data_IF_590536323113
#
_entry.id   IF_590536323113
#
_cell.length_a   1.000
_cell.length_b   1.000
_cell.length_c   1.000
_cell.angle_alpha   90.00
_cell.angle_beta   90.00
_cell.angle_gamma   90.00
#
_symmetry.space_group_name_H-M   'P 1'
#
loop_
_entity.id
_entity.type
_entity.pdbx_description
1 polymer ?
#
# COMPACT_ATOMS: atom_id res chain seq x y z
N UNK A 1 -5.30 13.02 -5.19
CA UNK A 1 -5.55 10.95 -5.35
C UNK A 1 -6.80 11.22 -6.13
N UNK A 2 -7.93 11.72 -5.90
CA UNK A 2 -9.05 11.45 -6.57
C UNK A 2 -9.25 11.55 -7.83
N UNK A 3 -9.00 12.78 -8.40
CA UNK A 3 -8.93 12.95 -9.74
C UNK A 3 -7.89 11.78 -10.64
N UNK A 4 -6.58 11.20 -10.13
CA UNK A 4 -5.86 10.00 -10.81
C UNK A 4 -6.75 8.74 -10.46
N UNK A 5 -7.35 8.79 -9.42
CA UNK A 5 -8.38 7.57 -9.35
C UNK A 5 -9.30 7.64 -10.45
N UNK A 6 -10.29 8.16 -10.20
CA UNK A 6 -10.97 8.36 -11.69
C UNK A 6 -10.84 8.24 -12.97
N UNK A 7 -9.37 9.32 -13.33
CA UNK A 7 -9.33 9.00 -14.81
C UNK A 7 -8.68 7.23 -14.94
N UNK A 8 -8.05 6.63 -13.63
CA UNK A 8 -7.77 5.08 -14.03
C UNK A 8 -8.78 4.39 -14.41
N UNK A 9 -10.05 4.61 -13.41
CA UNK A 9 -11.02 3.87 -13.65
C UNK A 9 -11.28 3.98 -14.61
N UNK A 10 -11.72 5.34 -15.63
CA UNK A 10 -12.28 5.62 -16.90
C UNK A 10 -11.15 5.27 -17.84
N UNK A 11 -10.12 5.07 -17.40
CA UNK A 11 -9.13 3.92 -18.69
C UNK A 11 -9.25 2.89 -18.58
N UNK A 12 -9.21 2.21 -17.39
CA UNK A 12 -9.64 0.64 -17.31
C UNK A 12 -10.90 0.27 -17.79
N UNK A 13 -11.72 1.40 -17.86
CA UNK A 13 -12.99 0.78 -18.80
C UNK A 13 -12.91 0.79 -20.34
N UNK A 14 -11.93 1.57 -21.12
CA UNK A 14 -11.43 1.96 -22.58
C UNK A 14 -10.95 0.50 -23.08
N UNK A 15 -11.37 0.21 -24.31
CA UNK A 15 -11.24 -0.88 -24.62
C UNK A 15 -10.89 -0.93 -26.06
N UNK A 16 -9.74 -0.89 -26.64
CA UNK A 16 -9.69 -0.34 -28.34
C UNK A 16 -9.85 -1.86 -29.18
N UNK A 17 -10.60 -1.50 -30.22
CA UNK A 17 -11.17 -2.85 -31.01
C UNK A 17 -9.50 -3.61 -31.63
N UNK A 18 -8.55 -3.80 -31.26
CA UNK A 18 -7.06 -4.32 -31.58
C UNK A 18 -5.78 -4.04 -30.71
N UNK A 19 -4.87 -4.62 -30.89
CA UNK A 19 -3.87 -3.87 -30.30
C UNK A 19 -3.14 -2.49 -30.67
N UNK A 20 -3.86 -1.73 -30.49
CA UNK A 20 -4.04 -0.22 -30.31
C UNK A 20 -4.02 0.66 -29.59
N UNK A 21 -3.67 0.17 -28.02
CA UNK A 21 -3.75 1.44 -26.68
C UNK A 21 -2.56 1.10 -26.32
N UNK A 22 -1.84 1.71 -26.35
CA UNK A 22 -0.66 2.49 -25.87
C UNK A 22 -0.21 2.43 -24.09
N UNK A 23 0.68 1.35 -23.52
CA UNK A 23 1.30 2.37 -22.20
C UNK A 23 2.26 2.92 -21.75
N UNK A 24 3.06 3.61 -21.24
CA UNK A 24 4.08 3.64 -21.11
C UNK A 24 4.45 4.01 -19.69
N UNK A 25 5.23 3.21 -19.01
CA UNK A 25 5.59 3.74 -17.68
C UNK A 25 7.29 4.19 -17.68
N UNK A 26 7.74 5.46 -16.96
CA UNK A 26 9.04 5.82 -17.39
C UNK A 26 9.61 5.99 -16.19
N UNK A 27 10.59 4.93 -15.55
CA UNK A 27 11.27 5.40 -14.18
C UNK A 27 11.93 6.78 -13.78
N UNK A 28 12.14 7.21 -12.70
CA UNK A 28 12.84 8.40 -12.71
C UNK A 28 14.45 8.54 -13.04
N UNK A 29 14.78 6.98 -12.85
CA UNK A 29 16.45 6.96 -13.42
C UNK A 29 16.47 6.76 -15.12
N UNK A 30 15.68 6.45 -15.98
CA UNK A 30 15.93 6.38 -16.83
C UNK A 30 15.62 7.47 -17.89
N UNK A 31 16.12 7.86 -18.57
CA UNK A 31 16.41 9.16 -19.61
C UNK A 31 15.54 9.03 -20.62
N UNK A 32 14.91 10.44 -20.95
CA UNK A 32 13.99 10.28 -21.65
C UNK A 32 14.23 10.24 -23.71
N UNK A 33 15.13 10.57 -23.53
CA UNK A 33 16.39 10.05 -24.74
C UNK A 33 16.03 8.54 -25.74
N UNK A 34 16.56 8.03 -24.20
CA UNK A 34 16.58 6.57 -24.57
C UNK A 34 15.21 5.81 -25.09
N UNK A 35 14.00 6.33 -24.06
CA UNK A 35 12.78 5.80 -24.46
C UNK A 35 11.90 6.30 -25.44
N UNK A 36 12.66 7.84 -26.02
CA UNK A 36 12.05 8.17 -27.16
C UNK A 36 12.74 7.70 -28.57
N UNK A 37 14.19 6.88 -28.73
CA UNK A 37 14.66 6.25 -29.47
C UNK A 37 13.80 4.99 -29.24
N UNK A 38 13.95 4.03 -27.96
CA UNK A 38 12.83 2.94 -28.01
C UNK A 38 11.70 2.99 -28.53
N UNK A 39 10.93 4.22 -28.22
CA UNK A 39 9.60 4.53 -29.43
C UNK A 39 9.64 4.49 -30.56
N UNK A 40 10.36 5.52 -31.24
CA UNK A 40 10.88 4.99 -32.61
C UNK A 40 11.21 3.93 -33.11
N UNK A 41 11.96 3.35 -32.57
CA UNK A 41 12.03 1.35 -33.22
C UNK A 41 10.95 0.72 -33.31
N UNK A 42 10.21 0.88 -32.02
CA UNK A 42 8.47 0.76 -32.09
C UNK A 42 7.94 0.75 -33.08
N UNK A 43 7.89 1.82 -33.41
CA UNK A 43 7.01 2.85 -34.38
C UNK A 43 7.54 2.29 -35.55
N UNK A 44 9.05 2.32 -36.21
CA UNK A 44 9.11 1.39 -37.35
C UNK A 44 9.06 0.04 -37.48
N UNK A 45 9.08 -0.57 -36.56
CA UNK A 45 7.90 -2.12 -36.15
C UNK A 45 6.71 -2.32 -36.88
N UNK A 46 5.54 -1.40 -36.14
CA UNK A 46 4.47 -1.25 -36.65
C UNK A 46 4.09 -0.81 -37.42
N UNK A 47 4.94 -0.06 -38.62
CA UNK A 47 4.48 -0.35 -39.78
C UNK A 47 4.23 -1.67 -40.33
N UNK A 48 4.73 -2.94 -39.94
CA UNK A 48 4.36 -3.99 -40.76
C UNK A 48 3.10 -4.39 -40.04
N UNK A 49 2.80 -4.31 -39.77
CA UNK A 49 0.80 -4.39 -39.19
C UNK A 49 -0.49 -4.74 -40.42
N UNK A 50 -0.94 -5.76 -40.64
CA UNK A 50 -1.14 -6.24 -41.42
C UNK A 50 -2.55 -5.03 -41.73
N UNK A 51 -3.12 -4.90 -40.48
CA UNK A 51 -4.59 -4.15 -40.44
C UNK A 51 -4.32 -2.79 -40.97
N UNK A 52 -4.72 -2.50 -41.92
CA UNK A 52 -4.40 -0.93 -42.32
C UNK A 52 -4.81 0.28 -41.17
N UNK A 53 -6.10 -0.06 -40.62
CA UNK A 53 -6.82 0.98 -38.93
C UNK A 53 -5.68 0.77 -38.00
N UNK A 54 -5.67 -0.31 -37.39
CA UNK A 54 -4.69 -0.61 -36.46
C UNK A 54 -2.96 -0.40 -36.58
N UNK A 55 -2.59 -0.15 -37.90
CA UNK A 55 -1.25 0.53 -38.32
C UNK A 55 -1.50 2.26 -37.53
N UNK A 56 -2.14 2.44 -38.51
CA UNK A 56 -2.44 3.72 -38.50
C UNK A 56 -2.59 4.25 -36.99
N UNK A 57 -3.43 4.20 -36.45
CA UNK A 57 -3.45 4.20 -35.16
C UNK A 57 -2.76 4.04 -34.06
N UNK A 58 -1.44 3.02 -34.22
CA UNK A 58 -0.38 2.60 -33.33
C UNK A 58 0.71 3.64 -33.88
N UNK A 59 0.99 4.18 -34.93
CA UNK A 59 1.88 5.04 -35.78
C UNK A 59 1.53 6.44 -35.25
N UNK A 60 0.12 6.79 -35.07
CA UNK A 60 -0.29 8.13 -34.54
C UNK A 60 0.09 7.90 -32.87
N UNK A 61 -0.63 6.92 -32.67
CA UNK A 61 -0.27 7.09 -31.24
C UNK A 61 0.93 6.84 -30.65
N UNK A 62 2.20 6.25 -31.04
CA UNK A 62 3.79 6.52 -30.62
C UNK A 62 4.30 7.58 -31.15
N UNK A 63 3.31 8.33 -32.43
CA UNK A 63 3.66 9.71 -32.70
C UNK A 63 4.02 10.45 -31.64
N UNK A 64 2.63 10.40 -31.27
CA UNK A 64 1.84 11.92 -29.64
C UNK A 64 2.83 11.90 -28.80
N UNK A 65 3.24 10.23 -28.50
CA UNK A 65 3.64 10.26 -27.45
C UNK A 65 5.10 10.45 -27.48
N UNK A 66 5.83 10.53 -28.42
CA UNK A 66 7.12 11.22 -28.75
C UNK A 66 6.83 12.31 -28.50
N UNK A 67 5.77 12.72 -29.13
CA UNK A 67 6.00 14.27 -29.62
C UNK A 67 5.98 14.79 -28.30
N UNK A 68 4.80 14.47 -26.94
CA UNK A 68 4.82 14.85 -26.04
C UNK A 68 5.97 15.07 -25.12
N UNK A 69 6.80 13.28 -24.88
CA UNK A 69 8.12 13.25 -24.58
C UNK A 69 8.90 14.68 -24.97
N UNK A 70 9.33 15.26 -26.00
CA UNK A 70 10.08 15.58 -26.18
C UNK A 70 9.99 17.21 -25.64
N UNK A 71 8.58 17.34 -24.87
CA UNK A 71 7.97 18.68 -24.06
C UNK A 71 8.96 18.76 -22.55
N UNK A 72 9.78 17.62 -22.33
CA UNK A 72 10.28 17.22 -21.04
C UNK A 72 11.48 17.88 -21.37
N UNK A 73 11.89 18.43 -20.70
CA UNK A 73 13.17 18.46 -20.31
C UNK A 73 14.34 17.35 -19.77
N UNK A 74 13.47 16.67 -19.16
CA UNK A 74 14.06 15.37 -18.07
C UNK A 74 13.00 15.15 -17.28
N UNK A 75 13.05 13.77 -16.65
CA UNK A 75 12.46 13.16 -16.56
C UNK A 75 11.96 13.54 -15.26
N UNK A 76 10.38 13.59 -15.13
CA UNK A 76 10.05 13.76 -13.45
C UNK A 76 10.37 12.96 -12.41
N UNK A 77 10.32 13.45 -11.33
CA UNK A 77 11.47 13.17 -9.88
C UNK A 77 10.39 12.07 -9.67
N UNK A 78 9.33 11.98 -9.75
CA UNK A 78 9.14 10.71 -9.29
C UNK A 78 8.58 9.53 -10.46
N UNK A 79 9.26 10.01 -11.94
CA UNK A 79 8.92 9.29 -12.87
C UNK A 79 7.59 9.55 -13.63
N UNK A 80 7.44 9.37 -15.04
CA UNK A 80 6.09 9.69 -15.93
C UNK A 80 5.20 8.16 -16.30
N UNK A 81 4.30 8.54 -16.02
CA UNK A 81 3.32 7.17 -17.17
C UNK A 81 2.27 8.11 -18.32
N UNK A 82 2.56 7.39 -19.83
CA UNK A 82 1.64 8.12 -20.68
C UNK A 82 0.97 7.07 -21.05
N UNK A 83 -0.34 7.03 -21.15
CA UNK A 83 -1.29 6.29 -21.91
C UNK A 83 -1.63 7.02 -22.87
N UNK A 84 -1.95 6.22 -24.65
CA UNK A 84 -2.32 6.78 -25.18
C UNK A 84 -2.66 5.99 -26.62
N UNK A 85 -3.65 6.33 -27.06
CA UNK A 85 -4.76 5.20 -28.29
C UNK A 85 -6.03 6.31 -28.83
N UNK A 86 -6.49 5.33 -29.89
CA UNK A 86 -7.08 5.51 -30.73
C UNK A 86 -8.59 5.40 -29.83
N UNK A 87 -9.05 6.20 -29.56
CA UNK A 87 -10.44 5.52 -28.57
C UNK A 87 -11.85 6.69 -29.25
N UNK A 88 -12.98 5.71 -29.40
CA UNK A 88 -14.41 6.51 -29.56
C UNK A 88 -14.76 7.60 -29.31
N UNK A 89 -15.28 8.55 -30.15
CA UNK A 89 -15.89 10.08 -29.37
C UNK A 89 -16.87 9.80 -28.55
N UNK A 90 -16.90 10.76 -27.39
CA UNK A 90 -17.61 10.70 -26.74
C UNK A 90 -19.34 10.87 -27.47
N UNK A 91 -20.05 9.80 -27.58
CA UNK A 91 -21.60 9.89 -27.87
C UNK A 91 -21.41 8.94 -28.97
N UNK A 92 -20.67 7.56 -29.08
CA UNK A 92 -20.76 7.22 -29.77
C UNK A 92 -20.32 7.48 -31.24
N UNK A 93 -19.41 6.80 -31.89
CA UNK A 93 -18.44 7.41 -33.47
C UNK A 93 -19.31 6.21 -34.07
N UNK A 94 -19.23 6.35 -35.58
CA UNK A 94 -18.92 4.93 -36.53
C UNK A 94 -17.41 4.35 -36.21
N UNK A 95 -17.03 3.58 -36.91
CA UNK A 95 -15.43 2.70 -36.52
C UNK A 95 -15.33 3.32 -37.70
N UNK A 96 -13.62 4.08 -37.26
CA UNK A 96 -12.58 5.03 -37.91
C UNK A 96 -12.83 6.23 -37.94
N UNK A 97 -13.72 6.75 -36.64
CA UNK A 97 -13.83 8.11 -35.91
C UNK A 97 -13.27 8.79 -34.95
N UNK A 98 -12.39 7.20 -34.57
CA UNK A 98 -11.18 7.64 -33.28
C UNK A 98 -10.86 8.51 -33.24
N UNK A 99 -10.57 9.08 -32.27
CA UNK A 99 -9.72 10.23 -31.84
C UNK A 99 -8.20 9.56 -30.79
N UNK A 100 -7.25 9.58 -31.63
CA UNK A 100 -6.00 9.56 -30.42
C UNK A 100 -5.90 10.47 -29.52
N UNK A 101 -6.40 9.81 -28.35
CA UNK A 101 -5.94 10.87 -26.93
C UNK A 101 -4.80 10.21 -25.92
N UNK A 102 -4.42 11.27 -25.52
CA UNK A 102 -2.75 11.26 -24.74
C UNK A 102 -3.01 11.82 -23.51
N UNK A 103 -2.89 10.95 -22.43
CA UNK A 103 -3.28 10.83 -20.79
C UNK A 103 -2.30 10.70 -20.58
N UNK A 104 -1.64 11.98 -19.50
CA UNK A 104 -0.11 11.99 -18.83
C UNK A 104 -0.94 11.91 -17.51
N UNK A 105 0.19 10.86 -16.74
CA UNK A 105 -0.13 10.67 -15.38
C UNK A 105 1.16 11.03 -14.37
N UNK A 106 1.22 11.94 -13.60
CA UNK A 106 2.01 11.78 -12.42
C UNK A 106 2.14 10.63 -11.37
N UNK A 107 3.22 10.25 -11.07
CA UNK A 107 2.67 9.08 -10.39
C UNK A 107 2.57 9.13 -9.01
N UNK A 108 1.95 8.38 -8.33
CA UNK A 108 1.69 9.32 -6.86
C UNK A 108 3.15 8.88 -5.97
N UNK A 109 3.81 7.70 -6.49
CA UNK A 109 4.74 7.12 -5.77
C UNK A 109 5.80 7.01 -7.10
N UNK A 110 7.30 7.04 -6.92
CA UNK A 110 8.05 6.34 -7.28
C UNK A 110 8.26 5.14 -8.20
N UNK A 111 8.24 5.52 -9.70
CA UNK A 111 8.34 4.55 -10.67
C UNK A 111 9.85 3.90 -10.47
N UNK A 112 9.72 2.26 -10.40
CA UNK A 112 10.97 1.41 -10.38
C UNK A 112 11.59 1.21 -11.68
N UNK A 113 9.89 0.84 -12.03
CA UNK A 113 10.31 0.01 -13.75
C UNK A 113 10.08 0.52 -14.98
N UNK A 114 10.37 0.52 -16.00
CA UNK A 114 10.00 0.81 -17.33
C UNK A 114 9.22 -0.18 -18.36
N UNK A 115 7.94 0.27 -18.65
CA UNK A 115 7.32 -0.88 -19.30
C UNK A 115 6.90 0.05 -20.75
N UNK A 116 6.67 -0.77 -21.58
CA UNK A 116 6.01 -0.52 -22.67
C UNK A 116 5.34 -1.88 -23.15
N UNK A 117 3.96 -0.93 -23.58
CA UNK A 117 2.85 -2.44 -24.08
C UNK A 117 1.82 -1.17 -24.97
N UNK A 118 2.11 -2.12 -25.82
CA UNK A 118 0.38 -1.88 -27.29
C UNK A 118 -0.50 -3.08 -26.67
N UNK A 119 -1.17 -3.06 -26.51
CA UNK A 119 -2.55 -3.69 -26.20
C UNK A 119 -4.31 -3.30 -26.43
N UNK A 120 -5.07 -4.38 -26.85
CA UNK A 120 -6.53 -3.62 -26.69
C UNK A 120 -7.10 -3.22 -25.44
N UNK A 121 -6.37 -2.95 -24.28
CA UNK A 121 -6.80 -2.25 -22.95
C UNK A 121 -5.34 -1.30 -22.52
N UNK A 122 -5.56 -0.71 -21.24
CA UNK A 122 -4.29 0.41 -20.73
C UNK A 122 -4.48 -0.73 -19.26
N UNK A 123 -2.58 -0.37 -19.38
CA UNK A 123 -2.07 -1.69 -18.16
C UNK A 123 -2.20 -0.59 -17.19
N UNK A 124 -3.15 -0.35 -16.03
CA UNK A 124 -3.43 0.90 -15.14
C UNK A 124 -2.91 0.09 -13.50
N UNK A 125 -2.86 -1.00 -14.18
CA UNK A 125 -2.20 -1.91 -12.66
C UNK A 125 -1.46 -1.80 -11.84
N UNK A 126 -0.22 -1.38 -12.38
CA UNK A 126 1.00 -0.35 -11.48
C UNK A 126 0.67 0.76 -10.70
N UNK A 127 -0.35 1.67 -11.43
CA UNK A 127 -0.52 2.65 -10.65
C UNK A 127 -1.59 2.59 -10.10
N UNK A 128 -2.70 1.04 -10.29
CA UNK A 128 -3.81 1.13 -9.39
C UNK A 128 -2.99 0.51 -7.71
N UNK A 129 -2.08 -0.31 -8.09
CA UNK A 129 -1.40 -0.28 -6.70
C UNK A 129 -0.53 0.40 -6.07
N UNK A 130 -0.12 1.41 -6.73
CA UNK A 130 0.53 2.50 -6.05
C UNK A 130 -0.17 3.14 -5.43
N UNK A 131 -1.75 3.12 -5.77
CA UNK A 131 -3.05 4.27 -5.22
C UNK A 131 -3.63 3.52 -3.77
N UNK A 132 -3.68 1.92 -3.90
CA UNK A 132 -3.92 1.04 -3.03
C UNK A 132 -2.87 1.50 -2.06
N UNK A 133 -3.99 2.56 -0.78
CA UNK A 133 -3.27 3.15 0.08
C UNK A 133 -2.04 2.52 0.84
N UNK A 134 -1.41 3.31 1.48
CA UNK A 134 -0.50 2.76 2.57
C UNK A 134 -1.16 2.44 3.75
N UNK A 135 -2.13 1.94 3.35
CA UNK A 135 -3.16 1.85 4.84
C UNK A 135 -2.24 0.57 5.82
N UNK A 136 -1.35 1.59 5.82
CA UNK A 136 -0.36 0.78 7.29
C UNK A 136 -1.03 0.28 8.62
N UNK A 137 -1.21 -0.75 8.81
CA UNK A 137 -1.64 -1.47 9.73
C UNK A 137 -0.78 -1.87 10.65
N UNK A 138 -0.84 -0.78 11.89
CA UNK A 138 -0.02 -1.00 13.24
C UNK A 138 -0.75 -2.89 13.55
N UNK A 139 0.65 -3.42 14.16
CA UNK A 139 0.59 -4.85 15.33
C UNK A 139 1.24 -4.30 16.32
N UNK A 140 0.20 -4.26 17.42
CA UNK A 140 0.84 -4.85 18.78
C UNK A 140 0.69 -6.05 19.28
N UNK A 141 1.58 -7.04 19.70
CA UNK A 141 1.85 -7.96 20.49
C UNK A 141 2.07 -8.21 21.74
N UNK A 142 1.27 -8.26 22.84
CA UNK A 142 1.81 -8.08 24.18
C UNK A 142 1.37 -8.94 25.09
N UNK A 143 1.84 -9.49 25.93
CA UNK A 143 1.83 -10.60 27.02
C UNK A 143 2.78 -9.59 28.37
N UNK A 144 2.30 -9.98 29.87
CA UNK A 144 3.14 -9.96 30.90
C UNK A 144 4.67 -9.93 30.79
N UNK A 145 4.86 -10.80 29.41
CA UNK A 145 7.00 -11.57 29.71
C UNK A 145 7.08 -10.06 28.69
N UNK A 146 6.52 -10.32 27.64
CA UNK A 146 6.87 -9.31 26.29
C UNK A 146 6.27 -8.72 25.62
N UNK A 147 6.51 -7.47 24.53
CA UNK A 147 5.97 -7.00 23.56
C UNK A 147 6.18 -7.00 22.61
N UNK A 148 6.03 -6.97 21.47
CA UNK A 148 6.25 -7.29 20.10
C UNK A 148 5.26 -5.62 19.15
N UNK A 149 6.31 -5.09 18.49
CA UNK A 149 6.06 -4.34 17.32
C UNK A 149 5.95 -4.48 15.99
N UNK A 150 5.00 -4.69 15.00
CA UNK A 150 4.92 -4.74 13.58
C UNK A 150 3.78 -3.85 13.12
N UNK A 151 4.19 -3.94 11.62
CA UNK A 151 3.67 -2.91 10.66
C UNK A 151 3.28 -3.95 9.42
N UNK A 152 2.32 -3.75 8.83
CA UNK A 152 1.14 -4.39 7.70
C UNK A 152 1.19 -3.53 6.90
N UNK A 153 2.11 -3.58 5.52
CA UNK A 153 2.02 -2.74 4.77
C UNK A 153 1.54 -3.42 3.41
N UNK A 154 0.39 -3.29 2.84
CA UNK A 154 -0.51 -4.34 1.56
C UNK A 154 -0.50 -5.79 2.24
N UNK A 155 0.05 -6.62 2.03
CA UNK A 155 0.45 -8.00 2.39
C UNK A 155 1.73 -8.39 2.65
N UNK A 156 2.93 -7.38 3.28
CA UNK A 156 3.96 -7.27 3.70
C UNK A 156 3.76 -7.29 4.84
N UNK A 157 4.46 -7.89 6.06
CA UNK A 157 4.48 -7.84 7.63
C UNK A 157 6.04 -7.47 7.59
N UNK A 158 6.16 -6.98 8.75
CA UNK A 158 7.67 -6.08 9.53
C UNK A 158 7.45 -6.12 10.44
N UNK A 159 8.46 -6.71 11.00
CA UNK A 159 8.71 -6.92 12.81
C UNK A 159 9.60 -5.71 12.91
N UNK A 160 9.45 -4.23 13.81
CA UNK A 160 9.78 -3.43 14.12
C UNK A 160 10.74 -3.82 15.45
N UNK A 161 10.25 -3.83 16.20
CA UNK A 161 10.99 -4.33 17.85
C UNK A 161 10.40 -5.81 18.55
N UNK A 162 11.21 -5.97 19.29
CA UNK A 162 10.60 -6.62 20.49
C UNK A 162 11.18 -6.09 21.72
N UNK A 163 10.76 -6.21 22.92
CA UNK A 163 11.25 -6.01 24.23
C UNK A 163 10.39 -6.38 25.61
N UNK A 164 11.18 -7.67 26.15
CA UNK A 164 10.91 -8.05 27.17
C UNK A 164 10.34 -7.06 28.90
N UNK A 165 9.59 -7.52 29.50
CA UNK A 165 9.16 -6.67 30.42
C UNK A 165 9.61 -6.55 31.54
N UNK A 166 10.43 -7.24 31.90
CA UNK A 166 11.31 -7.59 33.16
C UNK A 166 10.25 -7.82 34.73
N UNK A 167 9.22 -8.30 34.66
CA UNK A 167 8.44 -8.62 35.19
C UNK A 167 8.65 -9.87 35.88
N UNK A 168 8.86 -9.69 37.47
CA UNK A 168 8.56 -11.14 37.87
C UNK A 168 7.50 -11.86 37.45
N UNK A 169 7.59 -13.43 37.27
CA UNK A 169 6.93 -14.18 37.30
C UNK A 169 5.91 -14.58 38.91
N UNK A 170 4.76 -15.42 38.66
CA UNK A 170 3.77 -15.89 39.97
C UNK A 170 4.51 -16.44 40.45
N UNK A 171 4.36 -15.67 42.22
CA UNK A 171 4.55 -16.68 43.57
C UNK A 171 3.99 -17.58 43.40
N UNK A 172 4.13 -18.80 43.71
CA UNK A 172 3.59 -19.68 43.95
C UNK A 172 3.32 -20.31 45.58
N UNK A 173 4.33 -19.36 46.40
CA UNK A 173 4.33 -19.81 48.09
C UNK A 173 3.49 -18.61 48.68
N UNK A 174 2.41 -18.69 49.86
CA UNK A 174 1.77 -18.54 50.67
C UNK A 174 3.01 -17.86 51.21
N UNK A 175 2.07 -16.92 52.04
CA UNK A 175 2.71 -16.42 53.81
C UNK A 175 2.26 -14.89 54.03
N UNK A 176 2.70 -14.30 55.12
CA UNK A 176 2.81 -12.94 55.33
C UNK A 176 3.22 -11.70 54.22
N UNK A 177 4.30 -12.33 53.52
CA UNK A 177 4.93 -11.48 52.50
C UNK A 177 4.19 -11.02 51.43
N UNK A 178 3.06 -12.57 50.99
CA UNK A 178 2.83 -13.16 49.66
C UNK A 178 1.74 -11.25 49.22
N UNK A 179 1.26 -10.68 49.86
CA UNK A 179 0.55 -9.57 49.47
C UNK A 179 1.32 -8.27 49.00
N UNK A 180 2.47 -8.41 49.79
CA UNK A 180 3.84 -7.32 49.35
C UNK A 180 4.19 -7.64 47.93
N UNK A 181 4.77 -8.79 47.52
CA UNK A 181 5.19 -8.97 46.43
C UNK A 181 4.18 -9.28 45.66
N UNK A 182 2.74 -9.45 45.70
CA UNK A 182 2.17 -9.30 44.70
C UNK A 182 1.60 -7.57 44.04
N UNK A 183 1.93 -6.83 45.32
CA UNK A 183 1.52 -5.43 44.76
C UNK A 183 2.83 -4.99 44.02
N UNK A 184 4.52 -5.45 44.41
CA UNK A 184 5.57 -5.00 44.17
C UNK A 184 5.40 -5.44 42.33
N UNK A 185 4.89 -6.85 41.92
CA UNK A 185 4.37 -7.10 40.37
C UNK A 185 3.50 -6.35 39.63
N UNK A 186 2.20 -5.55 40.72
CA UNK A 186 1.56 -4.83 40.47
C UNK A 186 2.19 -3.13 39.64
N UNK A 187 3.17 -2.98 40.53
CA UNK A 187 3.86 -1.70 39.92
C UNK A 187 4.87 -1.81 38.96
N UNK A 188 5.28 -3.11 38.80
CA UNK A 188 6.32 -3.61 37.68
C UNK A 188 5.83 -3.71 36.40
N UNK A 189 4.19 -4.44 36.56
CA UNK A 189 3.35 -4.27 35.08
C UNK A 189 2.79 -2.91 34.65
N UNK A 190 2.94 -2.12 35.82
CA UNK A 190 2.09 -0.58 35.57
C UNK A 190 3.60 -0.29 34.71
N UNK A 191 4.58 -0.34 35.39
CA UNK A 191 5.74 0.94 34.13
C UNK A 191 5.88 -0.21 33.17
N UNK A 192 5.97 -1.26 32.94
CA UNK A 192 5.87 -1.87 31.74
C UNK A 192 4.76 -1.24 30.60
N UNK A 193 3.84 -1.62 30.86
CA UNK A 193 2.90 -1.13 30.18
C UNK A 193 2.55 0.30 29.84
N UNK A 194 3.11 1.51 30.41
CA UNK A 194 3.21 2.70 30.54
C UNK A 194 4.86 3.06 29.47
N UNK A 195 5.36 1.66 29.31
CA UNK A 195 6.84 2.06 28.72
C UNK A 195 5.96 1.05 26.93
N UNK A 196 5.06 0.58 27.25
CA UNK A 196 4.73 -0.11 25.91
C UNK A 196 4.19 0.67 25.06
N UNK A 197 3.20 1.22 25.98
CA UNK A 197 2.60 2.34 25.40
C UNK A 197 3.07 3.49 24.51
N UNK A 198 4.28 4.23 25.59
CA UNK A 198 5.11 5.19 24.94
C UNK A 198 5.67 4.62 23.33
N UNK A 199 6.08 3.39 23.81
CA UNK A 199 7.01 3.04 22.31
C UNK A 199 5.92 2.74 20.98
N UNK A 200 4.43 2.38 21.43
CA UNK A 200 3.35 2.16 20.36
C UNK A 200 3.14 3.92 20.08
N UNK A 201 3.17 4.70 20.66
CA UNK A 201 3.12 5.62 20.09
C UNK A 201 3.77 6.53 19.21
N UNK A 202 5.57 6.15 19.76
CA UNK A 202 6.64 6.52 18.91
C UNK A 202 6.64 5.83 17.34
N UNK A 203 6.13 4.24 17.58
CA UNK A 203 6.32 4.05 16.43
C UNK A 203 5.14 4.08 15.78
N UNK A 204 4.00 4.23 15.75
CA UNK A 204 2.41 4.38 14.85
C UNK A 204 1.88 5.74 15.18
N UNK A 205 2.14 6.56 15.80
CA UNK A 205 1.69 7.74 15.55
C UNK A 205 3.19 8.56 14.82
N UNK A 206 4.00 9.00 15.55
CA UNK A 206 5.28 9.61 15.19
C UNK A 206 6.08 9.22 14.11
N UNK A 207 6.39 7.75 14.05
CA UNK A 207 7.31 7.52 12.85
C UNK A 207 6.34 6.89 11.53
N UNK A 208 5.43 5.82 11.49
CA UNK A 208 4.72 5.11 11.05
C UNK A 208 3.01 5.74 11.36
N UNK A 209 2.48 6.83 10.20
CA UNK A 209 0.80 7.02 10.21
C UNK A 209 0.35 5.56 10.30
N UNK A 210 -0.12 5.05 11.13
CA UNK A 210 -1.25 3.73 10.84
C UNK A 210 -2.39 4.31 10.62
N UNK A 211 -3.19 3.89 9.78
CA UNK A 211 -4.78 4.24 9.47
C UNK A 211 -5.50 3.14 10.87
N UNK A 212 -5.09 1.97 10.92
CA UNK A 212 -5.55 1.28 12.04
C UNK A 212 -4.69 0.72 12.51
N UNK A 213 -4.83 -0.07 14.20
CA UNK A 213 -3.86 -1.05 15.25
C UNK A 213 -5.18 -1.83 15.32
N UNK A 214 -3.96 -3.35 15.82
CA UNK A 214 -4.16 -4.69 15.98
C UNK A 214 -3.69 -5.44 17.17
N UNK A 215 -4.29 -5.05 18.65
CA UNK A 215 -3.81 -5.56 19.40
C UNK A 215 -3.73 -6.87 19.87
N UNK A 216 -2.64 -8.02 19.96
CA UNK A 216 -3.11 -9.41 20.00
C UNK A 216 -2.54 -9.63 21.55
N UNK A 217 -2.45 -11.16 21.91
CA UNK A 217 -1.54 -11.77 22.97
C UNK A 217 -2.22 -12.48 23.69
N UNK A 218 -1.62 -13.24 24.63
CA UNK A 218 -2.01 -14.16 25.25
C UNK A 218 -2.93 -13.88 26.46
N UNK A 219 -3.84 -14.29 26.86
CA UNK A 219 -4.98 -14.47 27.65
C UNK A 219 -5.03 -13.08 28.30
N UNK A 220 -5.80 -12.45 29.72
CA UNK A 220 -6.25 -11.12 30.02
C UNK A 220 -5.27 -10.01 29.57
N UNK A 221 -4.02 -9.92 29.61
CA UNK A 221 -2.87 -8.89 29.89
C UNK A 221 -3.48 -7.65 28.27
N UNK A 222 -3.71 -8.27 27.55
CA UNK A 222 -4.24 -7.17 26.56
C UNK A 222 -5.42 -6.26 26.76
N UNK A 223 -6.25 -6.96 27.48
CA UNK A 223 -7.62 -6.46 27.83
C UNK A 223 -7.46 -5.29 28.89
N UNK A 224 -6.46 -6.04 29.89
CA UNK A 224 -6.17 -5.09 31.04
C UNK A 224 -5.35 -3.75 30.49
N UNK A 225 -4.32 -4.04 29.47
CA UNK A 225 -4.05 -2.99 28.76
C UNK A 225 -4.48 -1.90 28.46
N UNK A 226 -5.35 -2.62 27.10
CA UNK A 226 -6.58 -1.80 26.51
C UNK A 226 -7.52 -1.05 27.88
N UNK A 227 -8.20 -1.53 28.65
CA UNK A 227 -9.25 -0.90 29.67
C UNK A 227 -8.71 -0.23 30.70
N UNK A 228 -7.75 0.04 30.58
CA UNK A 228 -6.97 0.84 31.71
C UNK A 228 -6.39 2.03 31.03
N UNK A 229 -7.07 1.92 30.05
CA UNK A 229 -6.13 3.11 28.88
C UNK A 229 -4.50 4.12 29.22
N UNK A 230 -4.14 2.93 28.90
CA UNK A 230 -2.37 2.78 28.60
C UNK A 230 -1.87 3.79 27.23
N UNK A 231 -2.87 3.29 26.70
CA UNK A 231 -2.90 3.74 25.08
C UNK A 231 -3.32 5.13 25.39
N UNK A 232 -2.74 6.08 24.09
CA UNK A 232 -2.90 7.12 24.14
C UNK A 232 -4.42 7.26 23.09
N UNK A 233 -5.24 7.85 23.12
CA UNK A 233 -6.54 8.14 22.79
C UNK A 233 -6.90 7.90 21.30
N UNK A 234 -5.50 8.34 20.49
CA UNK A 234 -5.71 7.94 18.98
C UNK A 234 -5.23 6.79 18.57
N UNK A 235 -4.54 5.70 19.16
CA UNK A 235 -4.25 4.78 19.18
C UNK A 235 -5.43 4.00 19.49
N UNK A 236 -6.19 4.39 20.32
CA UNK A 236 -7.50 3.76 21.00
C UNK A 236 -8.54 3.92 20.30
N UNK A 237 -8.77 4.93 19.64
CA UNK A 237 -9.74 4.89 18.48
C UNK A 237 -9.39 4.06 17.26
N UNK A 238 -8.29 4.44 16.92
CA UNK A 238 -7.51 2.90 15.93
C UNK A 238 -7.14 1.60 16.12
N UNK A 239 -7.94 1.39 17.05
CA UNK A 239 -8.22 -0.08 17.07
C UNK A 239 -9.30 -0.80 16.57
N UNK A 240 -8.67 -1.63 15.72
CA UNK A 240 -9.68 -2.17 14.56
C UNK A 240 -10.43 -3.62 15.42
N UNK A 241 -9.28 -4.25 16.04
CA UNK A 241 -9.90 -5.37 16.61
C UNK A 241 -8.09 -6.15 17.81
N UNK A 242 -9.01 -6.69 18.62
CA UNK A 242 -8.17 -7.67 19.97
C UNK A 242 -8.19 -9.12 19.12
N UNK A 243 -7.02 -9.46 19.25
CA UNK A 243 -6.63 -11.59 18.84
C UNK A 243 -6.30 -12.07 19.89
N UNK A 244 -7.10 -12.84 20.25
CA UNK A 244 -6.18 -13.93 21.01
C UNK A 244 -5.30 -14.84 20.18
N UNK A 245 -4.05 -14.54 20.90
CA UNK A 245 -2.72 -15.36 20.35
C UNK A 245 -2.44 -16.36 21.48
N UNK A 246 -1.36 -17.60 21.16
CA UNK A 246 -1.05 -17.83 21.85
C UNK A 246 0.71 -17.51 22.44
N UNK A 247 1.04 -17.07 21.46
CA UNK A 247 2.32 -15.95 21.77
C UNK A 247 1.97 -14.51 21.89
N UNK A 248 3.18 -13.58 22.25
CA UNK A 248 3.41 -12.33 21.80
C UNK A 248 4.81 -12.24 21.45
N UNK A 249 5.15 -11.21 20.92
CA UNK A 249 7.07 -10.19 20.91
C UNK A 249 6.70 -10.42 19.03
N UNK A 250 7.64 -10.99 18.71
CA UNK A 250 8.01 -11.09 17.10
C UNK A 250 6.93 -12.75 16.68
N UNK A 251 7.10 -13.54 17.68
CA UNK A 251 6.30 -14.36 17.43
C UNK A 251 4.28 -13.95 17.15
N UNK A 252 4.02 -13.55 18.02
CA UNK A 252 2.70 -12.82 18.44
C UNK A 252 2.19 -12.27 17.26
N UNK A 253 2.72 -11.19 16.56
CA UNK A 253 2.67 -10.49 15.70
C UNK A 253 2.72 -11.63 14.58
N UNK A 254 3.06 -12.49 14.23
CA UNK A 254 3.24 -13.66 13.00
C UNK A 254 1.78 -14.35 12.78
N UNK A 255 1.53 -14.74 14.14
CA UNK A 255 0.23 -15.53 14.47
C UNK A 255 -0.86 -14.59 14.35
N UNK A 256 -0.67 -12.85 15.04
CA UNK A 256 -1.75 -12.12 14.92
C UNK A 256 -1.78 -11.74 13.21
N UNK A 257 -1.19 -11.65 12.62
CA UNK A 257 -1.26 -11.48 11.22
C UNK A 257 -1.93 -12.60 10.61
N UNK A 258 -1.39 -13.32 10.54
CA UNK A 258 -2.27 -15.31 10.03
C UNK A 258 -3.75 -15.17 11.02
N UNK A 259 -3.92 -14.82 11.58
CA UNK A 259 -5.42 -14.71 12.16
C UNK A 259 -6.40 -13.42 11.51
N UNK A 260 -5.75 -12.44 11.24
CA UNK A 260 -6.17 -11.24 11.07
C UNK A 260 -7.00 -10.84 9.15
N UNK A 261 -6.25 -12.11 8.33
CA UNK A 261 -6.53 -11.67 7.49
C UNK A 261 -8.01 -11.67 7.30
N UNK A 262 -8.90 -11.85 7.47
CA UNK A 262 -10.34 -11.79 7.59
C UNK A 262 -11.08 -10.37 8.04
N UNK A 263 -10.28 -9.71 9.03
CA UNK A 263 -10.62 -8.19 9.54
C UNK A 263 -9.92 -7.25 8.41
N UNK A 264 -8.77 -7.53 7.74
CA UNK A 264 -7.86 -6.88 7.10
C UNK A 264 -8.64 -6.57 5.48
N UNK A 265 -9.30 -7.88 4.93
CA UNK A 265 -10.08 -7.55 4.05
C UNK A 265 -11.40 -6.95 4.07
N UNK A 266 -12.44 -7.00 5.07
CA UNK A 266 -13.07 -5.82 5.30
C UNK A 266 -12.62 -4.47 5.84
N UNK A 267 -11.60 -4.36 6.54
CA UNK A 267 -10.95 -3.38 6.34
C UNK A 267 -10.75 -2.31 5.20
N UNK A 268 -10.34 -3.07 4.05
CA UNK A 268 -10.03 -2.66 2.78
C UNK A 268 -11.06 -2.35 2.26
N UNK A 269 -12.28 -2.89 2.40
CA UNK A 269 -13.48 -2.65 1.50
C UNK A 269 -13.95 -1.38 2.23
N UNK A 270 -14.23 -1.09 3.54
CA UNK A 270 -14.89 -0.16 4.18
C UNK A 270 -14.03 1.04 3.48
N UNK A 271 -12.68 1.35 3.56
CA UNK A 271 -11.85 2.70 3.36
C UNK A 271 -12.24 2.87 1.78
N UNK A 272 -12.30 1.54 0.48
CA UNK A 272 -12.45 1.87 -0.77
C UNK A 272 -14.08 2.22 -0.48
N UNK A 273 -14.87 2.26 0.05
CA UNK A 273 -16.34 3.08 0.18
C UNK A 273 -16.21 4.51 0.43
N UNK A 274 -15.40 4.84 1.40
CA UNK A 274 -15.13 6.07 1.46
C UNK A 274 -14.54 7.00 1.10
#
# INVERSE_FOLDING_TARGET
>A
MYKIRKTLDELSQQTGHGTELITVYIPKTKQLHEVITNLREEQGTADNIKSDLTRTHVVDSLSKVVQRLKLYKKTPERGLVIFCGALPREGGGPPGSEIVKVYEIDPPKDLTTFLYRCDDHFHVDILKDMLKDDNMIGILAIDAKDAGWGILHGDKLEVLKETGSGVAGKHRQGGQSAKRFQKLREMELTYYFNRVAHITREYFIDIYKIKGLIISGPGPTKEDFINNNYLEYRLQDMILSTIDASYSGSEGIREAFAKSSDILSDFRMVEEKR
#
